data_IF_297414809175
#
_entry.id   IF_297414809175
#
_cell.length_a   1.000
_cell.length_b   1.000
_cell.length_c   1.000
_cell.angle_alpha   90.00
_cell.angle_beta   90.00
_cell.angle_gamma   90.00
#
_symmetry.space_group_name_H-M   'P 1'
#
loop_
_entity.id
_entity.type
_entity.pdbx_description
1 polymer ?
#
# COMPACT_ATOMS: atom_id res chain seq x y z
N UNK A 1 -11.50 20.21 11.09
CA UNK A 1 -10.54 19.04 11.85
C UNK A 1 -9.19 19.49 11.46
N UNK A 2 -8.09 19.15 12.52
CA UNK A 2 -6.70 19.01 11.98
C UNK A 2 -5.92 17.69 11.89
N UNK A 3 -6.26 17.02 12.73
CA UNK A 3 -5.87 15.26 12.45
C UNK A 3 -6.85 14.43 12.08
N UNK A 4 -6.66 13.90 11.08
CA UNK A 4 -7.41 12.31 10.83
C UNK A 4 -6.51 11.18 10.81
N UNK A 5 -7.22 10.20 11.85
CA UNK A 5 -6.20 9.72 11.67
C UNK A 5 -7.16 7.74 11.18
N UNK A 6 -5.62 7.14 10.59
CA UNK A 6 -6.60 5.76 8.92
C UNK A 6 -5.93 4.80 9.77
N UNK A 7 -6.12 3.90 10.14
CA UNK A 7 -6.32 2.82 10.97
C UNK A 7 -6.52 1.53 10.26
N UNK A 8 -6.37 0.41 10.66
CA UNK A 8 -7.04 -0.95 9.73
C UNK A 8 -7.22 -2.20 10.44
N UNK A 9 -8.13 -2.71 10.63
CA UNK A 9 -8.61 -3.61 11.54
C UNK A 9 -7.76 -5.29 10.99
N UNK A 10 -7.34 -5.26 9.63
CA UNK A 10 -6.20 -6.33 9.23
C UNK A 10 -5.05 -5.73 8.72
N UNK A 11 -4.04 -6.58 8.47
CA UNK A 11 -2.46 -6.59 7.61
C UNK A 11 -2.99 -5.94 6.21
N UNK A 12 -2.08 -5.51 5.59
CA UNK A 12 -2.03 -4.97 4.24
C UNK A 12 -3.51 -4.51 3.33
N UNK A 13 -4.06 -3.48 4.12
CA UNK A 13 -5.64 -3.30 4.05
C UNK A 13 -6.01 -1.64 2.99
N UNK A 14 -4.64 -1.47 2.61
CA UNK A 14 -4.50 -0.04 2.16
C UNK A 14 -4.40 1.27 2.35
N UNK A 15 -4.14 1.26 3.77
CA UNK A 15 -3.99 2.57 4.40
C UNK A 15 -3.05 3.59 3.84
N UNK A 16 -1.88 3.35 3.52
CA UNK A 16 -1.07 3.94 3.15
C UNK A 16 -1.66 4.76 1.61
N UNK A 17 -2.46 3.73 0.76
CA UNK A 17 -2.71 4.18 -0.36
C UNK A 17 -4.34 5.19 -0.16
N UNK A 18 -4.67 4.84 0.85
CA UNK A 18 -5.88 5.43 1.24
C UNK A 18 -5.63 7.12 2.05
N UNK A 19 -4.38 7.36 2.39
CA UNK A 19 -3.95 8.60 3.12
C UNK A 19 -3.49 9.21 1.82
N UNK A 20 -2.42 8.69 0.75
CA UNK A 20 -1.87 9.11 -0.66
C UNK A 20 -3.16 9.74 -1.02
N UNK A 21 -4.49 9.06 -1.59
CA UNK A 21 -5.62 9.78 -1.79
C UNK A 21 -6.36 10.89 -1.37
N UNK A 22 -6.52 10.53 -0.43
CA UNK A 22 -7.42 11.37 0.42
C UNK A 22 -6.36 13.06 0.63
N UNK A 23 -5.25 12.60 0.83
CA UNK A 23 -4.06 13.85 0.44
C UNK A 23 -4.24 14.54 -0.74
N UNK A 24 -3.75 13.85 -1.81
CA UNK A 24 -3.83 14.08 -3.10
C UNK A 24 -5.15 14.52 -3.59
N UNK A 25 -6.42 14.48 -2.99
CA UNK A 25 -7.67 15.23 -3.10
C UNK A 25 -7.74 15.88 -2.37
N UNK A 26 -7.31 16.44 -1.53
CA UNK A 26 -7.38 17.54 -0.40
C UNK A 26 -6.57 18.70 -0.95
N UNK A 27 -5.37 18.15 -1.53
CA UNK A 27 -4.27 19.03 -2.22
C UNK A 27 -4.48 19.80 -3.65
N UNK A 28 -5.86 18.79 -4.50
CA UNK A 28 -5.92 19.42 -5.43
C UNK A 28 -7.11 20.33 -5.30
N UNK A 29 -7.63 20.41 -3.74
CA UNK A 29 -8.63 22.02 -3.33
C UNK A 29 -7.49 23.01 -2.66
N UNK A 30 -6.34 22.84 -3.23
CA UNK A 30 -5.72 23.92 -2.42
C UNK A 30 -5.29 23.78 -0.75
N UNK A 31 -5.68 22.81 -0.42
CA UNK A 31 -5.35 22.33 1.04
C UNK A 31 -3.60 22.14 1.43
N UNK A 32 -3.30 22.89 2.58
CA UNK A 32 -2.00 22.37 2.77
C UNK A 32 -2.03 20.60 3.68
N UNK A 33 -1.77 19.78 3.41
CA UNK A 33 -1.39 18.47 3.83
C UNK A 33 -0.30 18.05 4.69
N UNK A 34 -0.14 17.52 5.84
CA UNK A 34 0.73 17.28 6.73
C UNK A 34 0.59 15.44 6.56
N UNK A 35 1.30 14.84 6.85
CA UNK A 35 1.59 13.22 7.25
C UNK A 35 2.31 13.01 8.84
N UNK A 36 2.04 12.19 9.22
CA UNK A 36 2.98 11.41 10.40
C UNK A 36 2.18 9.75 10.10
N UNK A 37 3.11 9.26 10.61
CA UNK A 37 2.73 7.87 11.13
C UNK A 37 3.18 8.02 12.89
N UNK A 38 2.36 7.84 13.53
CA UNK A 38 2.06 8.25 14.83
C UNK A 38 3.03 6.89 15.81
N UNK A 39 3.29 5.38 15.12
CA UNK A 39 3.76 4.49 15.52
C UNK A 39 4.11 3.82 14.31
N UNK A 40 5.37 2.87 15.03
CA UNK A 40 5.72 1.91 14.11
C UNK A 40 6.29 0.50 14.47
N UNK A 41 6.04 -0.73 13.91
CA UNK A 41 6.48 -1.59 14.50
C UNK A 41 8.31 -1.74 14.25
N UNK A 42 9.10 -2.10 14.90
CA UNK A 42 10.68 -2.36 14.83
C UNK A 42 10.66 -2.89 13.18
N UNK A 43 10.23 -4.25 13.23
CA UNK A 43 10.32 -5.22 12.14
C UNK A 43 9.71 -4.48 10.56
N UNK A 44 8.60 -3.09 10.94
CA UNK A 44 8.57 -2.33 9.76
C UNK A 44 9.51 -0.98 9.60
N UNK A 45 10.40 -0.86 10.72
CA UNK A 45 11.11 0.06 10.57
C UNK A 45 11.79 0.65 9.28
N UNK A 46 12.42 0.23 8.28
CA UNK A 46 12.75 0.27 6.83
C UNK A 46 12.16 0.80 6.26
N UNK A 47 10.68 -0.18 5.91
CA UNK A 47 9.39 0.14 5.55
C UNK A 47 9.04 1.48 6.18
N UNK A 48 8.62 2.00 7.12
CA UNK A 48 8.40 2.47 7.68
C UNK A 48 8.82 4.39 7.20
N UNK A 49 10.14 4.15 7.05
CA UNK A 49 11.05 5.46 6.83
C UNK A 49 10.91 5.77 4.63
N UNK A 50 10.86 4.66 4.41
CA UNK A 50 10.40 4.61 3.04
C UNK A 50 8.69 5.09 2.55
N UNK A 51 8.14 4.80 3.73
CA UNK A 51 6.52 5.48 3.19
C UNK A 51 6.81 6.64 3.84
N UNK A 52 7.47 7.03 4.67
CA UNK A 52 7.72 8.33 4.89
C UNK A 52 8.40 9.17 4.02
N UNK A 53 9.40 8.65 2.90
CA UNK A 53 9.78 9.76 2.12
C UNK A 53 8.93 9.60 0.76
N UNK A 54 8.25 8.85 0.52
CA UNK A 54 7.32 8.43 -0.15
C UNK A 54 6.32 10.22 0.17
N UNK A 55 5.94 9.83 1.45
CA UNK A 55 4.67 11.14 1.68
C UNK A 55 5.55 12.46 1.60
N UNK A 56 6.82 12.58 2.17
CA UNK A 56 7.71 13.74 1.82
C UNK A 56 7.55 14.23 0.57
N UNK A 57 7.97 13.15 -0.67
CA UNK A 57 7.74 13.60 -2.11
C UNK A 57 6.55 14.40 -2.36
N UNK A 58 5.41 13.26 -1.37
CA UNK A 58 4.06 13.45 -2.89
C UNK A 58 3.11 14.71 -2.11
N UNK A 59 3.50 14.85 -1.12
CA UNK A 59 2.93 16.29 -0.02
C UNK A 59 4.13 17.35 0.10
N UNK A 60 5.11 17.27 -0.33
CA UNK A 60 6.36 18.22 -0.48
C UNK A 60 6.54 18.93 0.87
N UNK A 61 6.88 18.18 1.73
CA UNK A 61 7.12 18.09 3.61
C UNK A 61 8.58 18.45 3.36
N UNK A 62 8.61 19.52 4.88
CA UNK A 62 10.36 19.85 4.23
C UNK A 62 10.73 18.73 5.87
N UNK A 63 10.05 18.28 6.82
CA UNK A 63 10.49 17.41 8.11
C UNK A 63 11.26 16.34 7.20
N UNK A 64 12.00 15.88 8.03
CA UNK A 64 13.05 14.23 7.93
C UNK A 64 12.24 13.42 8.56
N UNK A 65 12.34 12.11 8.02
CA UNK A 65 11.75 10.83 7.70
C UNK A 65 11.28 10.82 9.33
N UNK A 66 12.50 10.84 10.31
CA UNK A 66 12.60 10.24 11.71
C UNK A 66 11.51 11.39 12.48
N UNK A 67 11.08 12.19 12.21
CA UNK A 67 9.86 13.18 12.34
C UNK A 67 8.92 12.47 11.89
N UNK A 68 8.22 12.22 11.08
CA UNK A 68 7.36 11.40 10.52
C UNK A 68 7.21 10.51 11.19
N UNK A 69 7.90 9.70 11.74
CA UNK A 69 7.25 8.21 12.32
C UNK A 69 8.55 8.36 13.76
N UNK A 70 7.64 9.14 14.59
CA UNK A 70 8.66 9.47 16.25
C UNK A 70 8.24 8.48 16.77
N UNK A 71 7.95 7.31 17.41
CA UNK A 71 8.26 6.25 18.54
C UNK A 71 7.61 4.71 17.66
N UNK A 72 8.32 4.27 18.63
CA UNK A 72 7.53 1.94 17.87
C UNK A 72 6.65 2.07 18.70
N UNK A 73 6.09 1.06 18.58
CA UNK A 73 4.71 0.29 19.44
C UNK A 73 5.18 -0.37 21.14
N UNK A 74 6.76 -0.31 21.26
CA UNK A 74 7.38 -0.53 22.32
C UNK A 74 7.01 0.54 23.11
N UNK A 75 7.90 1.65 22.63
CA UNK A 75 7.98 2.83 23.25
C UNK A 75 6.41 3.40 23.89
N UNK A 76 5.34 3.52 22.70
CA UNK A 76 4.32 4.04 23.29
C UNK A 76 2.97 2.97 24.03
N UNK A 77 3.49 2.04 23.97
CA UNK A 77 3.09 0.79 24.46
C UNK A 77 3.32 0.37 26.20
N UNK A 78 4.28 0.78 26.35
CA UNK A 78 5.00 1.17 27.70
C UNK A 78 4.68 2.04 28.50
N UNK A 79 3.95 3.41 27.50
CA UNK A 79 4.03 4.56 27.95
C UNK A 79 2.36 4.21 28.95
N UNK A 80 1.27 3.43 28.73
CA UNK A 80 0.04 3.04 28.87
C UNK A 80 0.36 2.59 30.76
N UNK A 81 1.42 2.15 30.81
CA UNK A 81 2.01 1.42 31.85
C UNK A 81 3.31 2.68 32.80
N UNK A 82 3.42 3.37 32.52
CA UNK A 82 4.57 4.20 33.37
C UNK A 82 4.15 5.54 32.80
N UNK A 83 3.40 6.46 34.05
CA UNK A 83 3.12 7.76 33.80
C UNK A 83 4.38 9.04 33.64
N UNK A 84 5.50 8.11 33.93
CA UNK A 84 7.18 9.19 33.92
C UNK A 84 7.15 9.12 32.11
N UNK A 85 7.19 8.02 31.26
CA UNK A 85 7.09 8.23 30.16
C UNK A 85 6.99 9.29 29.06
N UNK A 86 8.21 9.45 28.70
CA UNK A 86 8.14 10.76 27.11
C UNK A 86 7.87 10.51 26.26
N UNK A 87 7.12 9.45 26.23
CA UNK A 87 6.71 9.01 24.45
C UNK A 87 5.55 10.07 23.96
N UNK A 88 4.61 10.20 25.13
CA UNK A 88 3.33 10.94 25.22
C UNK A 88 3.74 12.42 24.54
N UNK A 89 4.86 13.07 25.04
CA UNK A 89 5.44 14.32 24.96
C UNK A 89 6.39 14.38 23.34
N UNK A 90 6.99 13.57 23.31
CA UNK A 90 7.41 13.10 22.13
C UNK A 90 6.68 12.92 20.86
N UNK A 91 5.70 12.12 20.74
CA UNK A 91 4.44 12.06 19.93
C UNK A 91 3.71 13.74 19.75
N UNK A 92 3.04 14.46 20.64
CA UNK A 92 2.74 15.67 20.88
C UNK A 92 3.88 16.13 20.46
N UNK A 93 5.09 16.60 20.04
CA UNK A 93 6.17 17.43 19.81
C UNK A 93 6.03 17.24 18.10
N UNK A 94 5.96 16.23 18.16
CA UNK A 94 5.87 15.71 16.34
C UNK A 94 5.51 16.21 15.50
N UNK A 95 3.88 15.62 16.24
CA UNK A 95 2.75 16.38 15.54
C UNK A 95 2.67 18.00 15.51
N UNK A 96 2.67 18.40 16.49
CA UNK A 96 2.60 20.06 16.38
C UNK A 96 4.13 21.04 15.21
N UNK A 97 4.90 20.34 15.23
CA UNK A 97 5.67 20.26 14.68
C UNK A 97 5.50 20.33 12.78
N UNK A 98 4.71 19.24 12.64
CA UNK A 98 4.05 18.55 11.10
C UNK A 98 2.82 19.22 10.84
N UNK A 99 2.06 19.91 11.66
CA UNK A 99 0.82 20.47 11.68
C UNK A 99 1.00 21.68 11.68
N UNK A 100 2.08 22.47 11.74
CA UNK A 100 2.67 24.10 11.22
C UNK A 100 1.70 24.28 9.63
N UNK A 101 1.20 25.34 9.67
CA UNK A 101 0.86 25.68 8.19
C UNK A 101 -0.16 24.46 7.54
N UNK A 102 -0.52 23.34 8.04
CA UNK A 102 -1.49 22.50 7.37
C UNK A 102 -2.61 22.81 7.90
N UNK A 103 -3.69 22.81 6.96
CA UNK A 103 -5.06 22.64 7.21
C UNK A 103 -5.58 20.93 7.57
N UNK A 104 -4.74 20.22 7.59
CA UNK A 104 -5.20 19.07 7.66
C UNK A 104 -3.66 18.07 8.44
N UNK A 105 -3.62 16.77 9.04
CA UNK A 105 -2.59 15.79 8.89
C UNK A 105 -3.06 14.98 8.97
N UNK A 106 -2.59 13.87 8.07
CA UNK A 106 -3.12 12.24 8.21
C UNK A 106 -2.02 11.90 9.06
N UNK A 107 -2.57 10.92 10.18
CA UNK A 107 -1.86 10.10 10.76
C UNK A 107 -2.18 8.48 10.02
N UNK A 108 -1.16 8.21 9.77
CA UNK A 108 -0.86 6.86 9.83
C UNK A 108 -0.61 5.44 10.71
N UNK A 109 -1.99 4.85 10.99
CA UNK A 109 -2.11 3.86 11.60
C UNK A 109 -1.26 2.53 11.11
N UNK A 110 -1.16 1.36 12.19
CA UNK A 110 -0.92 0.68 12.48
C UNK A 110 -1.63 -0.42 11.40
N UNK A 111 -1.33 -1.70 10.88
CA UNK A 111 -2.53 -2.69 10.58
C UNK A 111 -2.31 -3.86 11.45
N UNK A 112 -3.54 -4.26 12.04
CA UNK A 112 -3.84 -5.57 12.11
C UNK A 112 -4.47 -5.26 13.35
N UNK A 113 -5.33 -3.96 13.89
CA UNK A 113 -5.52 -4.27 14.91
C UNK A 113 -6.67 -5.71 15.80
N UNK A 114 -7.35 -6.44 14.90
CA UNK A 114 -7.87 -7.71 14.86
C UNK A 114 -6.87 -8.77 15.31
N UNK A 115 -5.64 -8.77 15.35
CA UNK A 115 -4.66 -10.02 15.35
C UNK A 115 -3.66 -9.14 16.68
N UNK A 116 -3.29 -7.82 17.04
CA UNK A 116 -2.85 -7.83 18.58
C UNK A 116 -3.92 -6.89 19.46
N UNK A 117 -3.92 -6.75 20.47
CA UNK A 117 -4.20 -6.27 21.43
C UNK A 117 -3.62 -4.80 21.74
N UNK A 118 -2.11 -5.20 21.97
CA UNK A 118 -1.19 -4.09 22.20
C UNK A 118 -1.25 -2.88 21.02
N UNK A 119 -1.11 -3.36 19.70
CA UNK A 119 -1.38 -2.25 18.54
C UNK A 119 -2.82 -1.36 18.31
N UNK A 120 -3.63 -2.00 19.21
CA UNK A 120 -4.89 -1.53 19.65
C UNK A 120 -5.17 -0.40 20.42
N UNK A 121 -4.37 -0.87 21.58
CA UNK A 121 -4.41 0.01 23.08
C UNK A 121 -3.25 0.94 22.32
N UNK A 122 -2.14 1.14 21.57
CA UNK A 122 -1.10 2.09 21.59
C UNK A 122 -2.23 3.23 20.39
N UNK A 123 -2.93 2.37 19.29
CA UNK A 123 -3.57 3.52 17.94
C UNK A 123 -4.37 4.10 19.16
N UNK A 124 -5.17 3.74 20.41
CA UNK A 124 -6.38 4.38 20.43
C UNK A 124 -5.85 5.27 21.36
N UNK A 125 -5.09 5.24 22.01
CA UNK A 125 -4.08 6.03 23.34
C UNK A 125 -3.48 7.24 21.91
N UNK A 126 -2.98 7.24 20.91
CA UNK A 126 -2.73 8.18 19.75
C UNK A 126 -3.45 9.00 19.34
N UNK A 127 -4.67 8.49 19.02
CA UNK A 127 -5.75 8.97 18.41
C UNK A 127 -6.22 9.87 19.51
N UNK A 128 -6.45 9.27 20.83
CA UNK A 128 -6.78 10.13 21.82
C UNK A 128 -5.97 11.32 22.22
N UNK A 129 -4.64 11.32 22.24
CA UNK A 129 -3.22 12.29 22.87
C UNK A 129 -3.47 13.35 21.68
N UNK A 130 -3.96 12.70 20.36
CA UNK A 130 -3.68 14.07 19.30
C UNK A 130 -5.62 14.42 18.92
N UNK A 131 -5.87 13.78 19.79
CA UNK A 131 -7.81 14.93 19.47
C UNK A 131 -7.95 14.32 17.97
N UNK A 132 -7.89 13.20 17.63
CA UNK A 132 -7.83 13.01 15.84
C UNK A 132 -8.75 12.19 15.91
N UNK A 133 -9.77 12.44 15.04
CA UNK A 133 -10.76 11.61 14.20
C UNK A 133 -10.41 10.22 13.47
N UNK A 134 -10.92 9.69 13.72
CA UNK A 134 -10.80 8.05 13.51
C UNK A 134 -11.79 7.53 12.15
N UNK A 135 -10.80 7.23 11.25
CA UNK A 135 -11.36 6.16 10.09
C UNK A 135 -10.45 5.08 10.14
N UNK A 136 -11.74 4.24 10.01
CA UNK A 136 -10.66 2.61 9.98
C UNK A 136 -11.09 1.67 8.30
N UNK A 137 -10.29 1.07 8.14
CA UNK A 137 -10.24 0.08 7.26
C UNK A 137 -10.60 -1.12 7.21
N UNK A 138 -11.97 -1.40 6.84
CA UNK A 138 -12.20 -2.84 7.33
C UNK A 138 -11.90 -3.59 6.08
N UNK A 139 -11.41 -4.62 5.34
CA UNK A 139 -11.05 -5.83 4.42
C UNK A 139 -12.35 -6.49 4.35
N UNK A 140 -13.35 -5.99 3.33
CA UNK A 140 -14.47 -7.14 2.54
C UNK A 140 -14.05 -8.69 3.01
N UNK A 141 -14.90 -9.15 3.26
CA UNK A 141 -15.09 -10.78 3.98
C UNK A 141 -14.32 -11.23 5.51
N UNK A 142 -13.67 -9.82 6.13
CA UNK A 142 -13.53 -10.20 7.23
C UNK A 142 -15.02 -10.23 8.77
N UNK A 143 -14.67 -10.60 9.82
CA UNK A 143 -15.55 -11.16 10.94
C UNK A 143 -16.28 -8.90 11.30
N UNK A 144 -17.07 -9.03 10.91
CA UNK A 144 -18.19 -8.12 10.75
C UNK A 144 -18.10 -7.95 12.44
N UNK A 145 -18.57 -9.07 13.34
CA UNK A 145 -19.17 -8.58 14.76
C UNK A 145 -17.64 -8.66 15.82
N UNK A 146 -16.73 -9.26 15.22
CA UNK A 146 -15.38 -8.70 15.51
C UNK A 146 -14.84 -7.35 15.63
N UNK A 147 -15.09 -7.01 14.40
CA UNK A 147 -14.32 -5.64 13.61
C UNK A 147 -15.54 -4.51 14.47
N UNK A 148 -16.90 -4.26 14.27
CA UNK A 148 -17.37 -3.63 15.10
C UNK A 148 -17.25 -3.63 16.36
N UNK A 149 -17.41 -4.61 17.35
CA UNK A 149 -17.02 -4.29 18.13
C UNK A 149 -15.52 -3.81 18.84
N UNK A 150 -14.67 -4.07 18.31
CA UNK A 150 -13.22 -3.33 18.34
C UNK A 150 -12.97 -2.21 18.22
N UNK A 151 -13.86 -1.68 17.15
CA UNK A 151 -14.03 -0.38 16.50
C UNK A 151 -14.69 0.54 17.78
N UNK A 152 -15.47 0.02 18.20
CA UNK A 152 -16.71 0.90 18.99
C UNK A 152 -15.77 1.03 20.79
N UNK A 153 -15.44 0.08 20.92
CA UNK A 153 -14.50 -0.03 22.05
C UNK A 153 -13.19 0.77 22.54
N UNK A 154 -12.44 0.67 20.92
CA UNK A 154 -11.02 0.78 20.52
C UNK A 154 -10.80 2.72 20.76
N UNK A 155 -12.15 3.18 20.03
CA UNK A 155 -12.16 4.85 19.34
C UNK A 155 -13.33 5.91 19.85
N UNK A 156 -14.42 4.94 20.17
CA UNK A 156 -15.65 5.26 20.38
C UNK A 156 -15.96 6.88 19.67
N UNK A 157 -16.20 7.77 20.57
CA UNK A 157 -16.92 9.20 19.64
C UNK A 157 -15.80 9.34 18.81
N UNK A 158 -14.51 9.17 18.45
CA UNK A 158 -13.33 9.72 17.70
C UNK A 158 -13.56 9.23 16.88
N UNK A 159 -13.94 7.56 16.35
CA UNK A 159 -14.51 6.92 14.95
C UNK A 159 -15.70 8.03 14.06
N UNK A 160 -15.43 8.46 13.09
CA UNK A 160 -15.85 8.86 12.10
C UNK A 160 -16.56 7.45 10.90
N UNK A 161 -16.00 6.31 11.15
CA UNK A 161 -16.83 5.69 10.43
C UNK A 161 -15.85 4.86 9.72
N UNK A 162 -16.42 3.82 9.15
CA UNK A 162 -15.23 2.61 8.22
C UNK A 162 -15.33 2.91 6.75
N UNK A 163 -14.62 2.40 6.32
CA UNK A 163 -14.26 2.16 5.00
C UNK A 163 -13.98 0.70 4.41
N UNK A 164 -15.16 0.21 3.73
CA UNK A 164 -14.69 -0.97 3.10
C UNK A 164 -13.95 -1.50 2.27
N UNK A 165 -12.79 -2.00 1.99
CA UNK A 165 -11.83 -1.91 1.29
C UNK A 165 -11.62 -3.56 0.49
N UNK A 166 -11.21 -3.41 -0.70
CA UNK A 166 -11.00 -4.90 -1.31
C UNK A 166 -12.16 -5.50 -1.80
N UNK A 167 -13.24 -4.89 -2.10
CA UNK A 167 -14.56 -5.20 -2.54
C UNK A 167 -14.43 -6.61 -3.97
N UNK A 168 -14.82 -7.51 -4.28
CA UNK A 168 -14.60 -7.77 -5.68
C UNK A 168 -15.93 -7.00 -6.33
N UNK A 169 -14.95 -6.33 -7.64
CA UNK A 169 -15.92 -5.18 -8.68
C UNK A 169 -17.20 -6.06 -8.58
N UNK A 170 -17.72 -7.25 -9.35
CA UNK A 170 -18.95 -7.74 -8.93
C UNK A 170 -20.04 -7.33 -7.76
N UNK A 171 -19.30 -7.49 -6.31
CA UNK A 171 -19.78 -7.32 -5.61
C UNK A 171 -20.35 -5.89 -4.83
N UNK A 172 -19.65 -4.84 -5.75
CA UNK A 172 -20.05 -3.62 -4.96
C UNK A 172 -20.86 -2.74 -5.27
N UNK A 173 -22.13 -3.15 -6.13
CA UNK A 173 -23.55 -2.63 -5.62
C UNK A 173 -24.04 -3.25 -4.70
N UNK A 174 -23.55 -4.28 -4.72
CA UNK A 174 -24.58 -5.37 -3.36
C UNK A 174 -23.76 -4.77 -1.61
N UNK A 175 -22.66 -4.24 -1.89
CA UNK A 175 -21.90 -3.63 -0.79
C UNK A 175 -22.29 -2.29 -0.61
N UNK A 176 -22.67 -1.53 -1.72
CA UNK A 176 -22.85 -0.38 -1.19
C UNK A 176 -24.61 -0.40 -1.12
N UNK A 177 -25.24 -1.13 -1.32
CA UNK A 177 -27.13 -1.12 -0.82
C UNK A 177 -27.27 -1.82 0.62
N UNK A 178 -26.31 -3.00 0.87
CA UNK A 178 -26.83 -3.84 2.29
C UNK A 178 -26.23 -3.17 3.41
N UNK A 179 -24.63 -2.74 3.27
CA UNK A 179 -23.57 -2.60 4.65
C UNK A 179 -23.97 -1.42 5.16
N UNK A 180 -24.49 -0.35 4.78
CA UNK A 180 -24.80 0.99 5.33
C UNK A 180 -25.59 0.82 7.06
N UNK A 181 -26.37 -0.07 6.40
CA UNK A 181 -27.70 -0.05 7.50
C UNK A 181 -26.86 -1.16 7.98
N UNK A 182 -26.38 -2.10 7.97
CA UNK A 182 -25.68 -2.86 9.26
C UNK A 182 -24.46 -2.36 9.97
N UNK A 183 -23.95 -1.87 9.43
CA UNK A 183 -22.80 -0.65 10.37
C UNK A 183 -23.06 -0.13 11.10
N UNK A 184 -24.67 0.72 10.49
CA UNK A 184 -25.52 1.70 11.55
C UNK A 184 -25.88 0.51 12.49
N UNK A 185 -25.72 -0.13 12.76
CA UNK A 185 -26.86 -0.96 14.04
C UNK A 185 -25.89 -1.46 15.16
N UNK A 186 -24.52 -1.06 14.74
CA UNK A 186 -23.70 -0.55 15.90
C UNK A 186 -22.98 0.66 15.96
N UNK A 187 -24.02 1.57 15.22
CA UNK A 187 -23.40 3.09 15.51
C UNK A 187 -22.40 3.57 15.45
N UNK A 188 -22.03 3.00 13.83
CA UNK A 188 -20.40 2.57 12.86
C UNK A 188 -21.26 3.77 11.31
N UNK A 189 -20.82 5.13 11.26
CA UNK A 189 -20.88 5.23 9.72
C UNK A 189 -20.36 4.49 9.17
N UNK A 190 -21.08 3.73 7.62
CA UNK A 190 -20.22 3.26 6.52
C UNK A 190 -19.72 4.93 5.71
N UNK A 191 -18.45 4.95 5.53
CA UNK A 191 -17.76 6.33 4.47
C UNK A 191 -18.00 5.81 3.00
N UNK A 192 -18.04 4.49 2.96
CA UNK A 192 -17.96 4.00 1.79
C UNK A 192 -17.17 2.52 0.94
N UNK A 193 -17.19 1.98 -0.13
CA UNK A 193 -16.70 0.93 -0.20
C UNK A 193 -15.91 0.94 -1.67
N UNK A 194 -14.53 0.70 -1.45
CA UNK A 194 -13.47 0.37 -2.36
C UNK A 194 -13.18 -0.91 -3.08
N UNK A 195 -13.49 -1.28 -4.86
CA UNK A 195 -13.18 -2.20 -5.29
C UNK A 195 -11.99 -2.18 -4.73
N UNK A 196 -11.47 -3.96 -5.46
CA UNK A 196 -10.33 -4.29 -6.21
C UNK A 196 -9.84 -3.69 -7.01
N UNK A 197 -8.94 -2.95 -7.48
CA UNK A 197 -8.25 -2.63 -8.34
C UNK A 197 -6.93 -2.80 -8.95
N UNK A 198 -6.67 -3.25 -9.86
CA UNK A 198 -5.28 -4.25 -10.09
C UNK A 198 -4.49 -3.41 -10.22
N UNK A 199 -5.08 -1.80 -10.65
CA UNK A 199 -4.30 -1.01 -10.96
C UNK A 199 -3.07 -0.66 -9.79
N UNK A 200 -4.05 -0.38 -9.04
CA UNK A 200 -3.17 -0.01 -7.52
C UNK A 200 -2.31 -1.38 -6.81
N UNK A 201 -2.49 -2.70 -6.85
CA UNK A 201 -1.93 -4.19 -6.53
C UNK A 201 -0.85 -4.36 -7.34
N UNK A 202 -0.30 -3.38 -8.52
CA UNK A 202 0.95 -3.66 -9.11
C UNK A 202 2.08 -2.83 -8.76
N UNK A 203 3.17 -3.68 -8.85
CA UNK A 203 4.73 -3.15 -8.51
C UNK A 203 5.19 -2.86 -9.81
N UNK A 204 6.71 -2.04 -9.58
CA UNK A 204 7.23 -1.70 -10.70
C UNK A 204 8.32 -2.83 -11.08
N UNK A 205 9.12 -2.32 -12.56
CA UNK A 205 9.85 -3.48 -12.21
C UNK A 205 11.20 -3.13 -11.80
N UNK A 206 11.56 -1.81 -11.21
CA UNK A 206 12.45 -1.46 -10.07
C UNK A 206 12.04 -2.03 -8.90
N UNK A 207 11.33 -2.31 -8.79
CA UNK A 207 10.94 -2.93 -7.21
C UNK A 207 10.86 -4.02 -7.16
N UNK A 208 10.41 -4.93 -8.30
CA UNK A 208 10.26 -6.79 -8.70
C UNK A 208 11.99 -6.81 -8.71
N UNK A 209 12.98 -5.71 -9.41
CA UNK A 209 14.67 -6.48 -9.40
C UNK A 209 15.06 -6.08 -7.52
N UNK A 210 14.67 -4.85 -6.90
CA UNK A 210 14.73 -4.70 -5.71
C UNK A 210 14.71 -6.30 -4.81
N UNK A 211 13.34 -6.69 -4.88
CA UNK A 211 12.76 -7.42 -4.17
C UNK A 211 13.44 -9.03 -4.44
N UNK A 212 13.53 -9.10 -5.86
CA UNK A 212 14.22 -10.46 -5.98
C UNK A 212 15.80 -10.60 -5.95
N UNK A 213 16.74 -9.32 -5.10
CA UNK A 213 17.95 -8.78 -5.49
C UNK A 213 18.42 -9.35 -6.89
N UNK A 214 17.72 -8.73 -7.62
CA UNK A 214 18.43 -8.82 -9.16
C UNK A 214 19.03 -7.82 -9.87
N UNK A 215 19.41 -8.38 -10.77
CA UNK A 215 21.18 -7.20 -11.61
C UNK A 215 19.87 -7.22 -13.20
N UNK A 216 19.62 -5.28 -12.72
CA UNK A 216 19.34 -4.87 -14.15
C UNK A 216 20.28 -5.03 -15.36
N UNK A 217 19.90 -5.85 -16.31
CA UNK A 217 21.29 -5.85 -16.87
C UNK A 217 21.17 -4.73 -18.20
N UNK A 218 20.21 -4.45 -18.49
CA UNK A 218 19.83 -3.48 -19.16
C UNK A 218 18.54 -2.15 -19.12
N UNK A 219 19.30 -1.51 -18.03
CA UNK A 219 18.17 -0.20 -17.51
C UNK A 219 17.34 0.12 -18.72
N UNK A 220 16.25 0.12 -18.80
CA UNK A 220 15.25 1.29 -19.67
C UNK A 220 13.91 2.17 -19.32
N UNK A 221 13.45 2.94 -19.73
CA UNK A 221 12.35 4.00 -19.41
C UNK A 221 11.05 3.22 -18.80
N UNK A 222 11.25 1.45 -19.14
CA UNK A 222 9.90 0.86 -18.56
C UNK A 222 11.05 0.30 -17.36
N UNK A 223 11.56 0.84 -16.86
CA UNK A 223 11.84 -0.07 -15.46
C UNK A 223 11.09 0.53 -14.30
N UNK A 224 10.68 1.81 -14.01
CA UNK A 224 9.36 2.57 -13.32
C UNK A 224 7.73 2.15 -13.89
N UNK A 225 7.68 1.35 -14.98
CA UNK A 225 6.54 1.16 -15.18
C UNK A 225 5.98 0.27 -14.53
N UNK A 226 4.67 -0.23 -14.53
CA UNK A 226 3.77 -0.48 -13.25
C UNK A 226 3.71 -2.04 -14.01
N UNK A 227 3.66 -3.51 -13.53
CA UNK A 227 3.71 -4.55 -14.21
C UNK A 227 2.28 -4.89 -13.29
N UNK A 228 1.11 -5.42 -14.16
CA UNK A 228 -0.22 -5.55 -14.01
C UNK A 228 -0.24 -7.25 -13.65
N UNK A 229 0.68 -8.11 -14.72
CA UNK A 229 0.25 -9.38 -14.98
C UNK A 229 1.72 -9.89 -14.78
N UNK A 230 1.57 -11.43 -14.12
CA UNK A 230 2.76 -12.09 -13.89
C UNK A 230 2.71 -13.34 -14.34
N UNK A 231 3.35 -13.87 -15.55
CA UNK A 231 3.34 -15.34 -16.49
C UNK A 231 5.00 -15.77 -15.85
N UNK A 232 4.47 -17.50 -16.17
CA UNK A 232 5.65 -18.04 -15.31
C UNK A 232 5.78 -19.09 -17.27
N UNK A 233 7.03 -19.01 -17.55
CA UNK A 233 7.32 -19.68 -18.58
C UNK A 233 8.31 -20.96 -17.85
N UNK A 234 7.07 -22.17 -17.41
CA UNK A 234 7.11 -22.82 -16.95
C UNK A 234 5.50 -24.14 -16.97
N UNK A 235 6.03 -25.58 -17.76
CA UNK A 235 5.39 -26.29 -17.97
C UNK A 235 3.86 -25.98 -19.11
N UNK A 236 4.28 -25.54 -19.68
CA UNK A 236 2.81 -24.67 -20.84
C UNK A 236 2.93 -25.66 -22.27
N UNK A 237 2.22 -26.19 -22.40
CA UNK A 237 1.96 -27.49 -23.77
C UNK A 237 1.61 -26.26 -24.71
N UNK A 238 1.47 -24.79 -24.54
CA UNK A 238 1.03 -24.13 -25.89
C UNK A 238 2.35 -23.15 -26.56
N UNK A 239 2.37 -22.93 -27.62
CA UNK A 239 3.49 -22.20 -28.04
C UNK A 239 3.55 -20.90 -27.64
N UNK A 240 4.68 -21.03 -27.14
CA UNK A 240 5.18 -19.12 -26.14
C UNK A 240 4.47 -18.29 -26.49
N UNK A 241 4.46 -17.62 -27.73
CA UNK A 241 3.66 -16.60 -28.28
C UNK A 241 2.33 -16.67 -27.67
N UNK A 242 1.88 -17.16 -28.02
CA UNK A 242 0.14 -17.78 -27.90
C UNK A 242 -0.01 -17.78 -26.44
N UNK A 243 0.67 -18.48 -25.45
CA UNK A 243 0.71 -18.19 -24.10
C UNK A 243 1.09 -17.15 -23.32
N UNK A 244 2.35 -16.21 -23.65
CA UNK A 244 2.45 -14.82 -23.77
C UNK A 244 1.65 -13.99 -24.08
N UNK A 245 1.16 -14.06 -25.24
CA UNK A 245 -0.24 -13.64 -25.85
C UNK A 245 -1.33 -13.25 -24.94
N UNK A 246 -1.38 -13.87 -24.01
CA UNK A 246 -2.80 -13.83 -23.02
C UNK A 246 -3.48 -12.61 -22.23
N UNK A 247 -2.10 -12.37 -22.01
CA UNK A 247 -1.81 -10.96 -21.07
C UNK A 247 -1.25 -9.92 -21.39
N UNK A 248 -1.69 -8.25 -21.42
CA UNK A 248 -0.44 -7.27 -21.59
C UNK A 248 -0.26 -6.98 -20.43
N UNK A 249 1.29 -6.04 -20.60
CA UNK A 249 1.64 -5.33 -19.61
C UNK A 249 1.60 -6.38 -18.30
N UNK A 250 2.76 -7.29 -18.90
CA UNK A 250 2.86 -8.43 -17.91
C UNK A 250 5.01 -8.37 -17.95
N UNK A 251 4.94 -8.87 -16.54
CA UNK A 251 6.15 -9.25 -16.35
C UNK A 251 6.22 -11.31 -16.65
N UNK A 252 7.26 -11.48 -17.12
CA UNK A 252 7.46 -12.72 -17.87
C UNK A 252 8.76 -13.71 -17.08
N UNK A 253 8.29 -14.45 -16.10
CA UNK A 253 9.86 -15.21 -15.21
C UNK A 253 10.18 -16.24 -16.41
N UNK A 254 11.33 -16.43 -16.53
CA UNK A 254 11.93 -17.70 -17.30
C UNK A 254 13.06 -18.24 -16.87
N UNK A 255 13.49 -19.45 -17.25
CA UNK A 255 14.67 -19.95 -17.12
C UNK A 255 15.77 -19.30 -17.63
N UNK A 256 17.04 -18.49 -17.00
CA UNK A 256 18.00 -18.48 -17.86
C UNK A 256 18.73 -18.97 -19.14
N UNK A 257 18.57 -20.44 -18.73
CA UNK A 257 19.22 -21.41 -19.73
C UNK A 257 17.99 -21.98 -20.77
N UNK A 258 16.65 -21.45 -20.84
CA UNK A 258 15.72 -21.16 -21.94
C UNK A 258 15.26 -20.16 -22.90
N UNK A 259 16.46 -19.69 -23.76
CA UNK A 259 16.25 -18.62 -24.61
C UNK A 259 15.38 -18.75 -25.35
N UNK A 260 14.49 -19.99 -26.34
CA UNK A 260 13.16 -20.27 -26.73
C UNK A 260 12.64 -19.74 -26.12
N UNK A 261 12.07 -19.93 -24.55
CA UNK A 261 10.92 -18.63 -23.69
C UNK A 261 11.07 -17.40 -23.56
N UNK A 262 12.56 -17.03 -24.04
CA UNK A 262 12.95 -15.63 -23.20
C UNK A 262 12.28 -14.71 -24.74
N UNK A 263 12.96 -15.44 -25.97
CA UNK A 263 12.41 -14.78 -27.28
C UNK A 263 10.78 -15.20 -27.28
N UNK A 264 9.93 -16.11 -27.10
CA UNK A 264 9.05 -16.26 -27.45
C UNK A 264 7.97 -15.13 -26.32
N UNK A 265 9.09 -14.55 -24.86
CA UNK A 265 8.55 -13.53 -24.50
C UNK A 265 8.30 -12.59 -25.09
N UNK A 266 9.59 -11.87 -25.11
CA UNK A 266 10.38 -10.85 -25.69
C UNK A 266 9.46 -10.37 -27.07
N UNK A 267 9.07 -11.49 -27.81
CA UNK A 267 8.28 -11.17 -29.05
C UNK A 267 6.20 -10.84 -28.55
N UNK A 268 5.97 -10.82 -27.61
CA UNK A 268 5.12 -10.36 -27.20
C UNK A 268 5.04 -8.94 -26.10
N UNK A 269 3.92 -8.65 -26.35
CA UNK A 269 3.62 -6.87 -25.10
C UNK A 269 4.24 -7.43 -24.03
N UNK A 270 5.39 -7.20 -23.61
CA UNK A 270 6.11 -7.31 -22.07
C UNK A 270 6.61 -6.15 -21.74
N UNK A 271 6.78 -5.85 -20.62
CA UNK A 271 6.66 -4.77 -19.43
C UNK A 271 8.22 -5.46 -19.62
N UNK A 272 8.37 -6.76 -18.21
CA UNK A 272 9.86 -6.62 -18.00
C UNK A 272 9.69 -8.68 -17.98
N UNK A 273 10.96 -9.04 -18.32
CA UNK A 273 11.64 -10.24 -18.46
C UNK A 273 12.87 -10.45 -17.16
N UNK A 274 12.30 -11.24 -16.28
CA UNK A 274 12.83 -12.06 -15.16
C UNK A 274 13.44 -13.37 -15.54
N UNK A 275 14.90 -13.53 -15.34
CA UNK A 275 15.88 -14.82 -15.79
C UNK A 275 16.05 -15.51 -14.26
N UNK A 276 15.57 -16.59 -14.01
CA UNK A 276 15.81 -17.14 -13.24
C UNK A 276 17.12 -17.89 -13.28
N UNK A 277 18.15 -18.03 -12.44
CA UNK A 277 19.42 -19.09 -12.28
C UNK A 277 20.99 -18.12 -12.55
N UNK A 278 21.53 -19.10 -12.49
CA UNK A 278 23.27 -18.57 -12.32
C UNK A 278 23.33 -18.66 -13.58
N UNK A 279 24.67 -17.21 -13.57
CA UNK A 279 25.42 -17.08 -15.07
C UNK A 279 24.94 -15.73 -15.97
N UNK A 280 25.13 -15.98 -17.37
CA UNK A 280 24.44 -14.85 -17.86
C UNK A 280 23.92 -15.19 -19.25
N UNK A 281 22.95 -14.19 -19.25
CA UNK A 281 21.93 -14.53 -21.05
C UNK A 281 22.55 -14.20 -21.94
N UNK A 282 21.96 -15.00 -23.33
CA UNK A 282 22.78 -15.08 -24.28
C UNK A 282 22.61 -13.57 -25.10
N UNK A 283 23.63 -13.37 -25.69
CA UNK A 283 24.05 -11.94 -26.41
C UNK A 283 22.61 -11.93 -27.27
N UNK A 284 22.18 -13.30 -27.79
CA UNK A 284 20.72 -12.82 -28.68
C UNK A 284 20.13 -12.54 -27.66
N UNK A 285 19.77 -12.42 -26.51
CA UNK A 285 18.46 -12.19 -25.50
C UNK A 285 18.81 -11.06 -25.35
N UNK A 286 19.59 -10.75 -24.90
CA UNK A 286 20.58 -8.88 -24.83
C UNK A 286 20.08 -8.21 -25.41
N UNK A 287 20.10 -8.23 -26.51
CA UNK A 287 20.03 -7.46 -27.99
C UNK A 287 18.68 -7.06 -28.09
N UNK A 288 17.86 -8.98 -28.21
CA UNK A 288 16.33 -8.37 -28.43
C UNK A 288 15.80 -7.84 -27.52
N UNK A 289 16.04 -7.58 -26.41
CA UNK A 289 15.27 -7.05 -25.07
C UNK A 289 15.57 -5.54 -25.43
N UNK A 290 16.64 -5.08 -25.84
CA UNK A 290 17.52 -3.73 -26.25
C UNK A 290 16.52 -3.29 -27.02
N UNK A 291 16.31 -3.74 -27.55
CA UNK A 291 15.81 -3.37 -28.96
C UNK A 291 13.86 -3.51 -28.92
N UNK A 292 13.37 -4.58 -27.83
CA UNK A 292 12.20 -4.22 -27.93
C UNK A 292 12.13 -3.09 -26.35
N UNK A 293 12.89 -2.51 -26.14
CA UNK A 293 12.92 -1.64 -24.82
C UNK A 293 12.21 -2.06 -23.38
N UNK A 294 12.98 -3.63 -23.68
CA UNK A 294 11.92 -4.33 -21.89
C UNK A 294 12.78 -4.80 -20.70
N UNK A 295 13.21 -4.19 -19.35
CA UNK A 295 13.90 -4.75 -18.79
C UNK A 295 14.47 -6.02 -18.72
N UNK A 296 15.61 -6.48 -18.71
CA UNK A 296 16.07 -7.95 -18.66
C UNK A 296 16.47 -7.63 -16.40
N UNK A 297 15.48 -8.37 -15.69
CA UNK A 297 16.25 -8.83 -14.50
C UNK A 297 16.83 -10.52 -14.07
N UNK A 298 18.02 -10.10 -13.77
CA UNK A 298 19.07 -11.53 -13.76
C UNK A 298 18.61 -11.85 -12.18
N UNK A 299 18.35 -12.91 -11.74
CA UNK A 299 18.49 -13.09 -10.03
C UNK A 299 18.99 -14.47 -10.03
N UNK A 300 19.62 -15.02 -9.08
CA UNK A 300 19.79 -16.27 -8.55
C UNK A 300 19.06 -16.93 -7.96
N UNK A 301 17.79 -16.96 -7.46
CA UNK A 301 16.51 -17.31 -7.32
C UNK A 301 15.68 -18.19 -8.17
N UNK A 302 15.49 -19.09 -7.48
CA UNK A 302 14.44 -20.07 -8.43
C UNK A 302 12.81 -19.96 -9.24
N UNK A 303 12.53 -20.19 -9.95
CA UNK A 303 11.44 -19.91 -10.26
C UNK A 303 9.95 -20.14 -9.30
N UNK A 304 9.89 -20.91 -8.30
CA UNK A 304 9.12 -20.54 -7.53
C UNK A 304 9.67 -19.93 -5.92
N UNK A 305 10.98 -19.73 -6.17
CA UNK A 305 11.44 -18.86 -5.28
C UNK A 305 11.01 -17.25 -5.63
N UNK A 306 10.93 -16.75 -7.17
CA UNK A 306 10.58 -15.69 -7.48
C UNK A 306 9.22 -15.48 -7.32
N UNK A 307 7.95 -16.77 -7.80
CA UNK A 307 6.80 -16.56 -7.38
C UNK A 307 6.70 -16.21 -6.41
N UNK A 308 7.07 -16.94 -5.17
CA UNK A 308 6.68 -16.39 -3.96
C UNK A 308 7.09 -14.88 -3.71
N UNK A 309 8.19 -14.51 -3.85
CA UNK A 309 8.34 -13.53 -3.37
C UNK A 309 7.47 -12.12 -4.27
N UNK A 310 7.15 -12.24 -5.00
CA UNK A 310 5.98 -11.53 -5.86
C UNK A 310 4.94 -11.47 -4.89
N UNK A 311 4.24 -12.99 -4.99
CA UNK A 311 2.96 -13.17 -4.81
C UNK A 311 2.98 -12.57 -2.94
N UNK A 312 3.72 -12.63 -2.01
CA UNK A 312 4.22 -11.91 -0.63
C UNK A 312 4.10 -10.39 -1.06
N UNK A 313 5.69 -9.43 -2.01
CA UNK A 313 5.24 -8.81 -2.43
C UNK A 313 3.44 -7.69 -2.64
N UNK A 314 2.90 -8.71 -3.52
CA UNK A 314 1.56 -8.13 -4.60
C UNK A 314 0.66 -8.04 -3.02
N UNK A 315 0.52 -9.40 -2.25
CA UNK A 315 -0.20 -9.44 -1.23
C UNK A 315 0.16 -8.34 0.07
N UNK A 316 1.20 -7.71 -0.01
CA UNK A 316 1.77 -6.76 0.75
C UNK A 316 2.24 -4.99 0.26
N UNK A 317 1.74 -5.20 -1.02
CA UNK A 317 1.81 -4.13 -2.32
C UNK A 317 1.76 -2.73 -1.79
N UNK A 318 3.10 -2.49 -1.17
CA UNK A 318 2.99 -1.16 -0.34
C UNK A 318 2.72 0.02 -1.68
N UNK A 319 1.87 0.84 -1.24
CA UNK A 319 1.51 2.23 -2.09
C UNK A 319 2.65 3.32 -2.00
N UNK A 320 3.64 3.33 -3.43
CA UNK A 320 4.76 4.08 -3.10
C UNK A 320 5.22 4.44 -4.36
N UNK A 321 3.95 4.38 -5.35
CA UNK A 321 4.72 4.71 -6.77
C UNK A 321 3.34 5.90 -7.14
N UNK A 322 3.74 7.34 -7.68
CA UNK A 322 2.96 8.13 -7.71
C UNK A 322 1.83 8.26 -8.77
N UNK A 323 2.26 7.03 -9.86
CA UNK A 323 1.62 6.81 -11.06
C UNK A 323 0.10 6.21 -10.89
N UNK A 324 0.20 5.84 -8.90
CA UNK A 324 -1.40 5.65 -8.21
C UNK A 324 -2.26 6.65 -7.72
N UNK A 325 -1.40 7.14 -7.71
CA UNK A 325 -1.64 8.59 -7.08
C UNK A 325 -2.96 9.11 -7.86
N UNK A 326 -3.26 9.34 -9.48
CA UNK A 326 -4.51 9.65 -10.22
C UNK A 326 -5.36 9.13 -10.01
N UNK A 327 -5.19 7.29 -10.09
CA UNK A 327 -5.83 6.79 -10.17
C UNK A 327 -6.91 6.09 -8.56
N UNK A 328 -6.19 6.63 -7.60
CA UNK A 328 -6.54 6.30 -6.52
C UNK A 328 -7.01 7.48 -5.63
N UNK A 329 -7.16 8.69 -6.26
CA UNK A 329 -7.88 9.65 -5.70
C UNK A 329 -9.50 9.92 -6.48
N UNK A 330 -9.22 9.39 -7.88
CA UNK A 330 -10.57 9.54 -8.51
C UNK A 330 -11.52 8.50 -8.23
N UNK A 331 -10.59 6.60 -7.87
CA UNK A 331 -11.63 5.80 -7.03
C UNK A 331 -11.76 6.74 -5.67
N UNK A 332 -11.24 7.19 -4.70
CA UNK A 332 -11.88 7.59 -3.98
C UNK A 332 -13.16 8.96 -3.74
N UNK A 333 -12.87 9.05 -4.70
CA UNK A 333 -14.27 10.45 -5.12
C UNK A 333 -15.44 9.49 -5.76
N UNK A 334 -15.39 8.77 -6.05
CA UNK A 334 -16.17 8.03 -7.29
C UNK A 334 -17.01 6.86 -6.01
N UNK A 335 -16.35 6.43 -4.92
CA UNK A 335 -16.64 5.39 -3.50
C UNK A 335 -16.64 5.80 -2.32
N UNK A 336 -16.34 7.77 -1.78
CA UNK A 336 -16.46 7.49 -0.39
C UNK A 336 -17.19 9.03 -0.02
N UNK A 337 -17.89 9.11 0.85
CA UNK A 337 -18.44 10.14 1.15
C UNK A 337 -17.17 11.01 1.91
N UNK A 338 -16.85 11.70 1.18
CA UNK A 338 -15.59 12.63 1.45
C UNK A 338 -15.96 13.68 2.11
N UNK A 339 -17.06 14.33 1.86
CA UNK A 339 -17.34 15.26 2.98
C UNK A 339 -17.78 15.10 4.42
N UNK A 340 -17.94 13.97 4.23
CA UNK A 340 -18.40 13.12 6.42
C UNK A 340 -17.25 13.05 6.48
N UNK A 341 -15.89 13.48 5.98
CA UNK A 341 -14.70 13.58 6.84
C UNK A 341 -14.35 14.93 7.54
N UNK A 342 -15.45 15.51 7.13
CA UNK A 342 -15.32 17.01 8.41
C UNK A 342 -14.18 18.13 8.13
N UNK A 343 -14.02 17.75 6.68
CA UNK A 343 -12.75 18.95 6.05
C UNK A 343 -13.73 20.29 6.04
N UNK A 344 -14.92 20.69 6.52
CA UNK A 344 -15.70 22.06 6.03
C UNK A 344 -15.23 23.07 7.04
#
# INVERSE_FOLDING_TARGET
MKALYVTSLGEATGKSALCAGIGHYLRGQGRQVGYLKPVAVASEAAGAAQDAAFFIKIFQLDEPPDKLCPLSLEELGTALAHPESQAPRKLMSSYSEVAVDKDTVLLEGLGGLLTDGQRTQAEAQAARLLEAKVVAIHRYGHDFDRASNLLTKAFGDSLLGVVINMVPPPKLEVVRDSEPARWETKGIKLLGALPQDRRLMTISCAELAHELEGEVLNPTEKLEGLVENVMVGAFTVDPGPLYYGRKGNKAVIAPLHRADMQMAALDTPTHCLILSGQGQPTGMTLSRAQDAGVPLILTERDTLSIINVIEQNLSRARFRQEAKLEPMAKLLEESLDLAALGWG
#
